data_IF_513578428652
#
_entry.id   IF_513578428652
#
_cell.length_a   1.000
_cell.length_b   1.000
_cell.length_c   1.000
_cell.angle_alpha   90.00
_cell.angle_beta   90.00
_cell.angle_gamma   90.00
#
_symmetry.space_group_name_H-M   'P 1'
#
loop_
_entity.id
_entity.type
_entity.pdbx_description
1 polymer ?
#
# COMPACT_ATOMS: atom_id res chain seq x y z
N UNK A 1 -11.85 -4.08 38.64
CA UNK A 1 -11.36 -2.65 37.90
C UNK A 1 -9.47 -2.99 38.73
N UNK A 2 -8.64 -2.90 37.65
CA UNK A 2 -8.85 -1.93 36.29
C UNK A 2 -8.20 -3.07 35.20
N UNK A 3 -8.88 -2.93 34.02
CA UNK A 3 -8.83 -3.41 32.66
C UNK A 3 -7.02 -3.66 32.26
N UNK A 4 -6.23 -4.57 32.58
CA UNK A 4 -4.90 -4.02 31.95
C UNK A 4 -4.80 -4.36 30.35
N UNK A 5 -5.62 -3.90 29.79
CA UNK A 5 -6.03 -3.99 28.03
C UNK A 5 -4.96 -3.27 27.69
N UNK A 6 -3.68 -2.88 27.97
CA UNK A 6 -2.13 -2.13 27.14
C UNK A 6 -1.10 -2.84 26.93
N UNK A 7 -1.05 -3.71 25.99
CA UNK A 7 -0.46 -4.36 25.34
C UNK A 7 -0.43 -4.26 23.48
N UNK A 8 -0.96 -3.35 23.03
CA UNK A 8 -0.88 -3.13 21.88
C UNK A 8 0.82 -3.00 21.17
N UNK A 9 1.27 -3.52 21.11
CA UNK A 9 3.34 -3.50 20.76
C UNK A 9 3.16 -2.37 19.64
N UNK A 10 3.36 -1.14 20.09
CA UNK A 10 4.03 -0.28 18.64
C UNK A 10 4.49 -0.77 17.85
N UNK A 11 3.95 -0.73 16.59
CA UNK A 11 4.42 -1.16 15.28
C UNK A 11 4.03 -1.99 14.71
N UNK A 12 2.21 -1.57 14.34
CA UNK A 12 1.49 -1.95 12.89
C UNK A 12 3.04 -1.86 11.94
N UNK A 13 3.40 -3.10 11.14
CA UNK A 13 4.30 -2.94 10.33
C UNK A 13 3.30 -2.61 9.22
N UNK A 14 3.48 -1.59 8.68
CA UNK A 14 2.54 -0.73 7.80
C UNK A 14 2.34 -1.98 6.45
N UNK A 15 1.22 -2.36 6.89
CA UNK A 15 0.58 -3.44 5.90
C UNK A 15 0.07 -2.93 4.41
N UNK A 16 1.63 -2.98 3.56
CA UNK A 16 1.49 -2.33 1.83
C UNK A 16 0.69 -3.28 1.47
N UNK A 17 -0.71 -3.30 1.03
CA UNK A 17 -0.86 -4.26 -0.36
C UNK A 17 -1.34 -3.79 -1.59
N UNK A 18 -0.91 -4.18 -2.39
CA UNK A 18 -0.36 -3.68 -3.93
C UNK A 18 -1.09 -4.46 -5.23
N UNK A 19 -2.36 -4.72 -5.47
CA UNK A 19 -3.14 -5.70 -6.23
C UNK A 19 -3.44 -5.13 -7.36
N UNK A 20 -3.15 -6.45 -8.63
CA UNK A 20 -3.70 -5.80 -10.27
C UNK A 20 -5.16 -6.49 -10.42
N UNK A 21 -5.87 -5.91 -10.72
CA UNK A 21 -7.42 -6.25 -11.05
C UNK A 21 -7.96 -6.53 -12.06
N UNK A 22 -8.34 -7.19 -13.02
CA UNK A 22 -8.63 -7.37 -14.56
C UNK A 22 -9.80 -7.38 -15.08
N UNK A 23 -10.12 -5.79 -15.33
CA UNK A 23 -11.73 -6.15 -16.10
C UNK A 23 -11.77 -5.91 -17.59
N UNK A 24 -13.09 -6.00 -18.24
CA UNK A 24 -13.52 -5.66 -19.34
C UNK A 24 -12.70 -4.12 -19.95
N UNK A 25 -12.47 -3.28 -18.92
CA UNK A 25 -12.00 -1.79 -19.68
C UNK A 25 -10.04 -1.40 -19.19
N UNK A 26 -9.46 -2.96 -19.09
CA UNK A 26 -8.10 -3.44 -18.78
C UNK A 26 -8.08 -3.73 -17.32
N UNK A 27 -6.51 -3.08 -17.00
CA UNK A 27 -5.93 -3.98 -16.07
C UNK A 27 -5.37 -2.53 -14.99
N UNK A 28 -6.10 -2.64 -13.61
CA UNK A 28 -6.04 -1.96 -12.79
C UNK A 28 -5.38 -2.19 -11.55
N UNK A 29 -4.40 -0.59 -11.11
CA UNK A 29 -3.63 -1.48 -9.26
C UNK A 29 -4.41 -0.79 -8.64
N UNK A 30 -4.73 -1.41 -7.78
CA UNK A 30 -5.77 -1.17 -6.46
C UNK A 30 -4.38 -0.93 -5.35
N UNK A 31 -4.57 0.09 -4.46
CA UNK A 31 -3.60 -0.40 -3.49
C UNK A 31 -4.14 0.06 -2.39
N UNK A 32 -3.62 -0.09 -1.17
CA UNK A 32 -4.04 -0.12 0.12
C UNK A 32 -2.44 -0.13 1.30
N UNK A 33 -2.62 1.00 2.40
CA UNK A 33 -1.66 1.48 3.18
C UNK A 33 -1.75 1.98 4.63
N UNK A 34 -1.91 1.49 5.49
CA UNK A 34 -2.43 2.30 6.66
C UNK A 34 -3.55 3.52 6.91
N UNK A 35 -4.70 2.29 6.41
CA UNK A 35 -5.97 2.38 6.31
C UNK A 35 -6.82 3.84 5.33
N UNK A 36 -5.53 3.95 4.33
CA UNK A 36 -5.49 4.68 2.99
C UNK A 36 -6.05 3.50 1.82
N UNK A 37 -6.84 4.22 0.66
CA UNK A 37 -6.61 3.00 -0.63
C UNK A 37 -6.63 3.61 -1.52
N UNK A 38 -6.30 3.55 -2.50
CA UNK A 38 -6.17 4.31 -4.36
C UNK A 38 -6.42 3.04 -4.92
N UNK A 39 -6.68 3.69 -6.20
CA UNK A 39 -6.87 3.05 -7.35
C UNK A 39 -6.01 3.82 -8.47
N UNK A 40 -5.27 3.24 -9.14
CA UNK A 40 -4.48 3.61 -10.41
C UNK A 40 -5.12 2.70 -11.77
N UNK A 41 -5.13 3.44 -13.17
CA UNK A 41 -5.78 2.39 -14.47
C UNK A 41 -6.73 3.33 -15.13
N UNK A 42 -7.49 3.00 -16.18
CA UNK A 42 -7.45 1.71 -16.21
C UNK A 42 -5.63 1.32 -17.05
N UNK A 43 -5.01 0.15 -17.53
CA UNK A 43 -3.69 0.51 -18.15
C UNK A 43 -4.42 -0.59 -19.19
N UNK A 44 -4.19 -0.19 -20.92
CA UNK A 44 -4.36 -1.14 -21.70
C UNK A 44 -3.32 -2.57 -21.85
N UNK A 45 -1.96 -2.29 -21.19
CA UNK A 45 -0.68 -3.72 -21.13
C UNK A 45 -0.58 -3.66 -19.81
N UNK A 46 -0.67 -5.44 -19.62
CA UNK A 46 -0.79 -5.99 -17.96
C UNK A 46 0.82 -5.69 -17.77
N UNK A 47 1.76 -5.83 -18.59
CA UNK A 47 2.90 -5.31 -18.26
C UNK A 47 3.16 -3.71 -17.87
N UNK A 48 2.21 -2.88 -18.02
CA UNK A 48 2.04 -1.65 -17.87
C UNK A 48 1.45 -1.62 -16.25
N UNK A 49 0.72 -2.56 -15.88
CA UNK A 49 0.09 -2.48 -14.65
C UNK A 49 0.77 -3.22 -13.79
N UNK A 50 2.09 -4.03 -14.00
CA UNK A 50 2.70 -4.60 -13.35
C UNK A 50 3.67 -3.57 -12.79
N UNK A 51 3.97 -3.06 -13.80
CA UNK A 51 5.52 -2.02 -13.87
C UNK A 51 5.11 -1.43 -12.77
N UNK A 52 3.71 -0.21 -12.62
CA UNK A 52 3.30 0.17 -11.88
C UNK A 52 2.65 -0.13 -10.73
N UNK A 53 2.58 -1.49 -10.45
CA UNK A 53 1.84 -2.27 -8.99
C UNK A 53 3.48 -2.26 -8.60
N UNK A 54 4.74 -2.59 -8.96
CA UNK A 54 5.85 -3.19 -8.20
C UNK A 54 6.92 -1.28 -7.61
N UNK A 55 6.23 -0.40 -8.63
CA UNK A 55 6.71 1.18 -8.15
C UNK A 55 6.21 1.73 -7.00
N UNK A 56 4.56 1.27 -6.70
CA UNK A 56 3.71 1.68 -6.04
C UNK A 56 3.91 0.89 -4.75
N UNK A 57 4.49 -0.11 -4.83
CA UNK A 57 4.43 -0.90 -3.72
C UNK A 57 5.45 -0.60 -3.09
N UNK A 58 6.76 -0.52 -4.12
CA UNK A 58 8.33 0.51 -3.32
C UNK A 58 8.12 1.78 -3.06
N UNK A 59 7.47 2.17 -3.25
CA UNK A 59 6.84 4.10 -2.64
C UNK A 59 6.17 3.62 -1.70
N UNK A 60 4.96 2.98 -1.55
CA UNK A 60 4.58 2.85 -0.20
C UNK A 60 5.55 2.25 0.80
N UNK A 61 6.36 1.35 0.50
CA UNK A 61 7.52 0.70 1.85
C UNK A 61 7.99 1.78 2.21
N UNK A 62 9.13 2.74 0.95
CA UNK A 62 10.41 3.02 1.13
C UNK A 62 9.64 4.83 2.04
N UNK A 63 8.50 5.09 1.75
CA UNK A 63 7.70 6.16 2.39
C UNK A 63 7.82 6.04 3.78
N UNK A 64 7.74 4.60 4.04
CA UNK A 64 7.68 4.46 6.01
C UNK A 64 8.92 4.90 6.67
N UNK A 65 10.34 5.09 5.73
CA UNK A 65 11.79 5.38 6.23
C UNK A 65 11.51 6.93 5.84
N UNK A 66 10.86 7.60 5.86
CA UNK A 66 11.39 9.12 5.49
C UNK A 66 10.39 9.71 6.73
N UNK A 67 9.73 9.53 8.05
CA UNK A 67 9.03 10.00 8.79
C UNK A 67 10.23 10.33 9.98
N UNK A 68 11.29 9.82 9.86
CA UNK A 68 12.28 9.86 11.14
C UNK A 68 14.12 11.11 10.45
N UNK A 69 14.12 11.68 9.58
CA UNK A 69 14.88 12.54 9.45
C UNK A 69 14.76 13.90 9.14
N UNK A 70 14.18 14.31 10.36
CA UNK A 70 14.23 16.01 10.82
C UNK A 70 14.36 16.09 12.36
N UNK A 71 16.16 15.59 12.32
CA UNK A 71 16.41 15.45 13.88
C UNK A 71 17.60 16.70 13.55
#
# INVERSE_FOLDING_TARGET
MTDDSNLTPGGAASIVTVTIRDDAEGHWVDWAKDGETGVLGPYQDREMAENVRAAKERELTENHGHIDDAG
#
